data_IF_748718546282
#
_entry.id   IF_748718546282
#
_cell.length_a   1.000
_cell.length_b   1.000
_cell.length_c   1.000
_cell.angle_alpha   90.00
_cell.angle_beta   90.00
_cell.angle_gamma   90.00
#
_symmetry.space_group_name_H-M   'P 1'
#
loop_
_entity.id
_entity.type
_entity.pdbx_description
1 polymer ?
#
# COMPACT_ATOMS: atom_id res chain seq x y z
N UNK A 1 1.08 -27.43 -7.44
CA UNK A 1 1.37 -26.75 -6.04
C UNK A 1 0.27 -26.94 -5.67
N UNK A 2 0.00 -28.19 -4.22
CA UNK A 2 -0.87 -27.81 -3.43
C UNK A 2 -0.89 -26.93 -2.44
N UNK A 3 -2.23 -26.32 -1.98
CA UNK A 3 -1.96 -25.57 -0.75
C UNK A 3 -1.09 -26.26 0.30
N UNK A 4 -1.43 -27.53 0.73
CA UNK A 4 -0.55 -27.95 1.66
C UNK A 4 1.28 -27.66 1.80
N UNK A 5 1.60 -27.48 0.44
CA UNK A 5 2.69 -27.48 0.64
C UNK A 5 3.70 -25.52 0.43
N UNK A 6 2.67 -24.82 0.02
CA UNK A 6 2.84 -23.71 0.42
C UNK A 6 3.66 -22.78 1.64
N UNK A 7 3.82 -23.11 2.97
CA UNK A 7 4.31 -22.77 3.86
C UNK A 7 5.27 -23.30 3.94
N UNK A 8 5.91 -24.86 3.46
CA UNK A 8 6.59 -25.37 3.41
C UNK A 8 7.72 -24.96 2.33
N UNK A 9 7.12 -24.62 1.49
CA UNK A 9 8.16 -24.23 0.07
C UNK A 9 8.60 -22.78 0.77
N UNK A 10 7.64 -21.89 0.55
CA UNK A 10 8.04 -20.58 1.61
C UNK A 10 9.05 -20.46 2.15
N UNK A 11 8.87 -21.50 3.18
CA UNK A 11 10.19 -21.33 4.90
C UNK A 11 11.44 -21.91 3.86
N UNK A 12 11.37 -22.47 3.21
CA UNK A 12 12.93 -23.17 2.72
C UNK A 12 13.56 -21.54 2.35
N UNK A 13 12.82 -20.65 1.88
CA UNK A 13 13.83 -19.42 1.37
C UNK A 13 13.77 -18.07 2.49
N UNK A 14 12.45 -18.08 2.89
CA UNK A 14 11.94 -16.39 3.63
C UNK A 14 11.53 -17.03 5.23
N UNK A 15 11.26 -16.37 6.12
CA UNK A 15 10.42 -16.24 6.94
C UNK A 15 8.73 -16.46 6.51
N UNK A 16 8.68 -17.11 7.36
CA UNK A 16 7.17 -17.75 6.80
C UNK A 16 6.40 -17.93 8.20
N UNK A 17 6.29 -16.87 8.84
CA UNK A 17 5.65 -15.92 10.40
C UNK A 17 4.36 -15.74 10.06
N UNK A 18 3.45 -15.25 9.00
CA UNK A 18 2.24 -15.58 8.53
C UNK A 18 1.02 -16.17 9.27
N UNK A 19 -0.46 -15.97 8.43
CA UNK A 19 -1.18 -16.57 9.09
C UNK A 19 -1.23 -18.01 8.90
N UNK A 20 -1.92 -18.81 9.62
CA UNK A 20 -2.06 -20.50 8.77
C UNK A 20 -2.69 -20.38 7.76
N UNK A 21 -3.84 -19.74 7.80
CA UNK A 21 -4.89 -19.99 5.96
C UNK A 21 -3.97 -19.68 4.74
N UNK A 22 -3.67 -20.66 3.81
CA UNK A 22 -3.28 -20.42 2.27
C UNK A 22 -4.63 -19.90 1.55
N UNK A 23 -4.58 -18.68 1.03
CA UNK A 23 -5.71 -18.27 0.41
C UNK A 23 -6.09 -19.16 -0.94
N UNK A 24 -7.50 -19.49 -1.11
CA UNK A 24 -7.97 -19.93 -2.63
C UNK A 24 -8.29 -18.59 -2.92
N UNK A 25 -7.90 -18.29 -4.06
CA UNK A 25 -8.16 -16.56 -5.16
C UNK A 25 -9.28 -16.70 -5.85
N UNK A 26 -9.62 -18.52 -6.55
CA UNK A 26 -10.71 -18.77 -6.90
C UNK A 26 -12.08 -18.80 -6.41
N UNK A 27 -12.05 -18.93 -5.14
CA UNK A 27 -13.14 -19.81 -4.18
C UNK A 27 -13.30 -18.42 -3.22
N UNK A 28 -12.46 -17.29 -3.05
CA UNK A 28 -12.39 -16.30 -2.25
C UNK A 28 -13.56 -15.27 -2.81
N UNK A 29 -14.77 -14.50 -2.20
CA UNK A 29 -15.49 -13.90 -3.00
C UNK A 29 -15.89 -12.86 -1.62
N UNK A 30 -15.87 -11.38 -2.29
CA UNK A 30 -16.46 -10.41 -1.63
C UNK A 30 -15.62 -10.38 -0.30
N UNK A 31 -16.08 -10.18 1.14
CA UNK A 31 -15.28 -10.27 2.13
C UNK A 31 -15.41 -11.67 2.41
N UNK A 32 -15.10 -12.69 1.60
CA UNK A 32 -14.85 -13.92 2.43
C UNK A 32 -13.81 -14.23 1.94
N UNK A 33 -12.49 -14.73 2.76
CA UNK A 33 -11.35 -15.69 2.47
C UNK A 33 -11.82 -16.70 2.74
N UNK A 34 -11.42 -17.95 1.75
CA UNK A 34 -11.25 -19.60 2.18
C UNK A 34 -9.68 -20.01 1.42
N UNK A 35 -9.90 -20.97 2.75
CA UNK A 35 -8.77 -21.16 2.80
C UNK A 35 -8.76 -22.56 2.13
N UNK A 36 -7.77 -22.73 1.27
CA UNK A 36 -7.35 -23.84 0.06
C UNK A 36 -7.16 -24.83 0.60
N UNK A 37 -6.85 -25.26 1.87
CA UNK A 37 -6.60 -26.37 2.87
C UNK A 37 -7.31 -26.96 3.39
N UNK A 38 -8.14 -26.29 4.26
CA UNK A 38 -9.07 -27.01 4.83
C UNK A 38 -10.52 -26.64 3.91
N UNK A 39 -10.79 -25.48 3.38
CA UNK A 39 -12.08 -25.11 2.73
C UNK A 39 -12.79 -24.32 3.88
N UNK A 40 -12.70 -24.00 4.99
CA UNK A 40 -12.78 -23.01 5.72
C UNK A 40 -12.97 -21.49 4.94
N UNK A 41 -13.95 -20.96 5.73
CA UNK A 41 -14.37 -19.41 5.27
C UNK A 41 -13.98 -18.79 6.57
N UNK A 42 -13.56 -17.62 6.17
CA UNK A 42 -12.92 -16.21 7.08
C UNK A 42 -13.90 -15.25 6.68
N UNK A 43 -14.41 -14.34 7.59
CA UNK A 43 -15.00 -13.15 7.46
C UNK A 43 -13.52 -12.31 7.08
N UNK A 44 -13.24 -11.72 6.05
CA UNK A 44 -12.01 -10.79 5.78
C UNK A 44 -11.88 -9.09 6.60
N UNK A 45 -12.09 -9.17 8.17
CA UNK A 45 -11.39 -8.04 8.08
C UNK A 45 -10.05 -7.44 8.34
N UNK A 46 -9.14 -8.24 7.40
CA UNK A 46 -7.71 -7.58 7.39
C UNK A 46 -7.81 -6.78 6.12
N UNK A 47 -8.28 -6.96 5.04
CA UNK A 47 -8.36 -6.59 3.83
C UNK A 47 -6.91 -6.62 2.91
N UNK A 48 -6.27 -7.75 3.77
CA UNK A 48 -4.86 -7.20 3.24
C UNK A 48 -4.12 -6.18 3.70
N UNK A 49 -3.96 -5.64 5.10
CA UNK A 49 -3.48 -3.92 4.93
C UNK A 49 -3.88 -2.82 3.81
N UNK A 50 -5.61 -3.47 3.67
CA UNK A 50 -6.70 -2.37 2.31
C UNK A 50 -5.93 -1.97 1.18
N UNK A 51 -4.95 -3.27 0.78
CA UNK A 51 -4.87 -3.58 -0.87
C UNK A 51 -5.77 -4.27 -1.30
N UNK A 52 -6.55 -4.85 -0.69
CA UNK A 52 -8.19 -5.52 -1.37
C UNK A 52 -9.29 -4.56 -1.12
N UNK A 53 -9.41 -3.73 -1.28
CA UNK A 53 -10.34 -2.64 -1.03
C UNK A 53 -11.54 -3.09 -1.03
N UNK A 54 -11.92 -3.70 -2.71
CA UNK A 54 -13.29 -3.89 -3.12
C UNK A 54 -13.43 -5.70 -2.68
N UNK A 55 -12.61 -6.29 -1.64
CA UNK A 55 -12.49 -7.68 -1.77
C UNK A 55 -12.24 -8.55 -2.89
N UNK A 56 -12.16 -9.79 -2.42
CA UNK A 56 -12.24 -10.50 -3.52
C UNK A 56 -13.36 -10.93 -4.95
N UNK A 57 -12.61 -11.12 -6.02
CA UNK A 57 -13.55 -11.10 -7.32
C UNK A 57 -14.60 -10.33 -7.71
N UNK A 58 -14.36 -8.97 -7.47
CA UNK A 58 -15.50 -8.17 -7.33
C UNK A 58 -15.86 -8.63 -8.44
N UNK A 59 -17.34 -8.55 -8.99
CA UNK A 59 -17.58 -9.08 -10.96
C UNK A 59 -17.31 -7.66 -11.45
N UNK A 60 -17.62 -6.25 -10.77
CA UNK A 60 -16.60 -5.06 -12.05
C UNK A 60 -15.40 -5.23 -12.15
N UNK A 61 -14.46 -5.70 -11.55
CA UNK A 61 -12.61 -6.09 -11.60
C UNK A 61 -12.98 -7.42 -12.66
N UNK A 62 -13.71 -8.54 -12.40
CA UNK A 62 -14.05 -9.51 -13.28
C UNK A 62 -14.61 -9.32 -14.90
N UNK A 63 -15.52 -8.55 -14.93
CA UNK A 63 -16.02 -7.82 -16.24
C UNK A 63 -15.34 -7.17 -17.15
N UNK A 64 -14.08 -6.44 -16.26
CA UNK A 64 -13.07 -5.93 -17.05
C UNK A 64 -11.43 -6.38 -16.81
N UNK A 65 -11.67 -7.80 -16.76
CA UNK A 65 -10.34 -8.17 -16.35
C UNK A 65 -9.27 -7.71 -18.38
N UNK A 66 -9.49 -8.26 -19.14
CA UNK A 66 -9.03 -7.99 -20.40
C UNK A 66 -8.17 -6.48 -20.32
N UNK A 67 -9.09 -5.76 -19.77
CA UNK A 67 -8.45 -4.11 -19.85
C UNK A 67 -7.01 -4.28 -18.89
N UNK A 68 -6.92 -4.89 -17.10
CA UNK A 68 -6.22 -5.02 -16.53
C UNK A 68 -5.37 -5.89 -16.78
N UNK A 69 -5.49 -6.71 -18.02
CA UNK A 69 -4.50 -7.77 -18.31
C UNK A 69 -3.18 -6.76 -19.22
N UNK A 70 -3.95 -6.13 -19.77
CA UNK A 70 -2.93 -5.25 -20.89
C UNK A 70 -2.23 -4.72 -20.01
N UNK A 71 -2.39 -3.79 -18.68
CA UNK A 71 -1.92 -3.38 -18.07
C UNK A 71 -0.81 -4.25 -16.98
N UNK A 72 -0.73 -5.28 -16.72
CA UNK A 72 -0.31 -6.29 -15.92
C UNK A 72 0.69 -7.03 -16.95
N UNK A 73 0.16 -7.56 -18.35
CA UNK A 73 1.57 -7.75 -19.23
C UNK A 73 2.54 -6.89 -19.90
N UNK A 74 2.45 -5.42 -19.50
CA UNK A 74 2.84 -4.49 -19.91
C UNK A 74 2.86 -3.08 -18.48
N UNK A 75 4.01 -3.67 -17.94
CA UNK A 75 3.97 -2.74 -16.54
C UNK A 75 5.39 -2.04 -17.38
N UNK A 76 5.15 -0.91 -17.51
CA UNK A 76 6.18 0.34 -17.71
C UNK A 76 6.08 0.95 -16.42
N UNK A 77 7.38 0.99 -16.24
CA UNK A 77 7.58 2.79 -14.98
C UNK A 77 6.56 3.66 -15.63
N UNK A 78 6.08 4.99 -14.74
CA UNK A 78 5.79 5.65 -15.33
C UNK A 78 6.02 7.17 -14.72
N UNK A 79 7.44 6.99 -14.54
CA UNK A 79 8.33 8.06 -13.94
C UNK A 79 8.46 9.02 -15.40
N UNK A 80 8.88 8.88 -16.53
CA UNK A 80 9.66 10.03 -17.44
C UNK A 80 8.56 9.63 -18.91
N UNK A 81 8.15 8.64 -18.87
CA UNK A 81 6.85 8.00 -19.90
C UNK A 81 5.73 7.66 -19.51
N UNK A 82 4.53 8.51 -19.80
CA UNK A 82 3.17 8.38 -19.30
C UNK A 82 2.98 7.53 -20.30
N UNK A 83 1.53 6.99 -19.34
CA UNK A 83 0.09 5.76 -20.48
C UNK A 83 -0.79 6.23 -19.94
N UNK A 84 -1.84 5.69 -21.07
CA UNK A 84 -3.07 6.39 -20.84
C UNK A 84 -3.64 5.56 -19.58
N UNK A 85 -3.70 4.95 -19.34
CA UNK A 85 -4.11 4.05 -17.42
C UNK A 85 -3.35 5.13 -16.69
N UNK A 86 -2.37 5.70 -16.61
CA UNK A 86 -1.50 6.54 -16.07
C UNK A 86 -2.70 7.66 -15.96
N UNK A 87 -2.43 8.40 -16.84
CA UNK A 87 -3.34 9.59 -17.17
C UNK A 87 -5.23 9.40 -16.49
N UNK A 88 -5.51 8.74 -16.84
CA UNK A 88 -6.86 8.38 -16.25
C UNK A 88 -6.96 7.77 -14.50
N UNK A 89 -6.03 7.18 -14.01
CA UNK A 89 -5.85 7.22 -12.75
C UNK A 89 -5.81 8.55 -11.69
N UNK A 90 -4.77 9.22 -12.49
CA UNK A 90 -4.55 10.74 -11.66
C UNK A 90 -5.85 11.72 -12.16
N UNK A 91 -6.53 11.34 -13.07
CA UNK A 91 -7.68 12.44 -13.38
C UNK A 91 -8.61 11.84 -12.62
N UNK A 92 -8.97 10.67 -12.05
CA UNK A 92 -9.98 10.12 -11.21
C UNK A 92 -10.01 10.43 -9.71
N UNK A 93 -8.28 10.11 -9.25
CA UNK A 93 -7.80 10.48 -8.20
C UNK A 93 -8.04 12.15 -8.11
N UNK A 94 -7.88 12.98 -8.82
CA UNK A 94 -7.88 14.13 -8.70
C UNK A 94 -9.39 14.72 -8.25
N UNK A 95 -10.09 14.05 -9.42
CA UNK A 95 -11.26 14.53 -9.43
C UNK A 95 -12.53 14.13 -8.22
N UNK A 96 -12.15 13.00 -7.37
CA UNK A 96 -13.27 12.15 -6.64
C UNK A 96 -12.49 12.08 -5.26
N UNK A 97 -11.03 12.22 -5.23
CA UNK A 97 -10.22 11.55 -3.82
C UNK A 97 -9.49 12.54 -3.00
N UNK A 98 -9.16 13.96 -4.41
CA UNK A 98 -8.49 15.17 -3.43
C UNK A 98 -8.96 16.47 -3.88
N UNK A 99 -8.97 17.05 -2.14
CA UNK A 99 -9.78 17.86 -2.06
C UNK A 99 -8.79 19.24 -2.58
N UNK A 100 -9.66 20.41 -2.68
CA UNK A 100 -9.39 21.63 -3.19
C UNK A 100 -7.70 22.02 -2.78
N UNK A 101 -7.84 21.92 -1.44
CA UNK A 101 -6.27 22.87 -0.53
C UNK A 101 -5.54 21.77 -0.68
N UNK A 102 -5.01 20.77 -1.66
CA UNK A 102 -4.13 19.67 -1.53
C UNK A 102 -4.46 19.23 -3.08
N UNK A 103 -3.64 20.18 -4.21
CA UNK A 103 -4.19 20.01 -5.53
C UNK A 103 -3.23 19.33 -6.26
N UNK A 104 -1.76 19.01 -5.73
CA UNK A 104 -0.64 17.81 -5.77
C UNK A 104 -0.93 16.53 -5.28
N UNK A 105 -0.68 15.99 -5.78
CA UNK A 105 -0.71 14.09 -5.87
C UNK A 105 0.99 13.80 -6.08
N UNK A 106 1.21 12.25 -5.45
CA UNK A 106 2.96 12.21 -5.59
C UNK A 106 2.33 10.63 -4.89
N UNK A 107 2.63 10.10 -6.71
CA UNK A 107 2.44 8.66 -6.38
C UNK A 107 3.79 8.06 -6.37
N UNK A 108 3.82 6.74 -5.71
CA UNK A 108 4.73 5.96 -5.49
C UNK A 108 4.25 4.85 -4.78
N UNK A 109 5.11 3.70 -4.44
CA UNK A 109 5.25 1.89 -4.79
C UNK A 109 5.29 1.89 -2.98
N UNK A 110 3.84 1.34 -2.53
CA UNK A 110 3.91 1.43 -0.88
C UNK A 110 3.58 2.81 -0.09
N UNK A 111 3.31 1.82 1.56
CA UNK A 111 2.75 2.94 2.06
C UNK A 111 4.04 3.60 2.88
N UNK A 112 5.02 2.95 3.15
CA UNK A 112 6.03 3.33 3.70
C UNK A 112 6.89 4.27 3.10
N UNK A 113 6.81 3.79 1.59
CA UNK A 113 7.43 5.52 0.71
C UNK A 113 6.66 6.54 0.65
N UNK A 114 5.59 6.22 0.51
CA UNK A 114 4.65 7.41 0.30
C UNK A 114 4.53 7.87 1.93
N UNK A 115 4.55 8.03 2.98
CA UNK A 115 4.98 8.09 4.27
C UNK A 115 6.35 9.03 4.16
N UNK A 116 7.32 8.22 3.99
CA UNK A 116 8.66 8.27 3.87
C UNK A 116 8.95 9.87 3.08
N UNK A 117 8.09 10.18 2.14
CA UNK A 117 8.21 11.28 0.81
C UNK A 117 7.24 12.42 1.40
N UNK A 118 6.03 12.51 1.99
CA UNK A 118 5.56 12.91 3.11
C UNK A 118 6.58 13.69 3.65
N UNK A 119 7.05 12.68 5.01
CA UNK A 119 8.39 13.49 5.43
C UNK A 119 8.83 14.38 5.16
N UNK A 120 9.64 14.16 4.02
CA UNK A 120 10.89 15.08 3.36
C UNK A 120 10.38 16.20 2.81
N UNK A 121 9.27 16.26 2.24
CA UNK A 121 8.31 17.19 2.05
C UNK A 121 7.85 18.41 3.00
N UNK A 122 7.65 17.74 4.06
CA UNK A 122 7.10 18.33 5.30
C UNK A 122 8.55 19.00 6.09
N UNK A 123 9.34 18.26 6.41
CA UNK A 123 10.99 18.53 6.95
C UNK A 123 11.60 19.88 5.98
N UNK A 124 11.16 19.50 4.78
CA UNK A 124 11.95 20.86 3.56
C UNK A 124 10.92 22.17 3.85
N UNK A 125 9.67 22.08 3.27
CA UNK A 125 8.90 23.36 4.10
C UNK A 125 9.35 23.88 5.44
N UNK A 126 9.19 23.43 6.40
CA UNK A 126 9.11 23.52 7.98
C UNK A 126 10.63 24.24 8.04
N UNK A 127 11.55 23.47 7.82
CA UNK A 127 13.20 24.22 7.82
C UNK A 127 13.38 25.49 7.00
N UNK A 128 12.42 25.50 6.05
CA UNK A 128 12.47 26.60 5.20
C UNK A 128 12.11 27.75 5.53
N UNK A 129 10.41 27.61 6.28
CA UNK A 129 9.54 28.38 6.72
C UNK A 129 10.28 29.15 8.23
N UNK A 130 11.05 28.21 8.63
CA UNK A 130 11.77 28.60 9.89
C UNK A 130 13.34 29.35 9.73
N UNK A 131 13.81 29.22 8.96
CA UNK A 131 15.02 29.96 8.21
C UNK A 131 14.74 31.05 7.81
N UNK A 132 13.67 31.34 6.89
CA UNK A 132 12.76 32.92 6.25
C UNK A 132 12.23 33.57 7.67
N UNK A 133 12.17 32.80 8.72
CA UNK A 133 11.82 33.34 9.74
C UNK A 133 12.77 33.81 10.91
N UNK A 134 13.99 33.62 10.66
CA UNK A 134 15.09 34.06 11.58
C UNK A 134 15.20 32.62 12.66
N UNK A 135 14.73 31.97 12.54
CA UNK A 135 14.60 30.78 13.64
C UNK A 135 15.83 29.70 13.55
N UNK A 136 16.41 29.93 12.55
CA UNK A 136 17.75 28.63 12.75
C UNK A 136 17.17 27.50 11.74
N UNK A 137 17.40 26.31 11.39
CA UNK A 137 17.41 25.01 10.65
C UNK A 137 16.75 24.40 12.00
N UNK A 138 14.89 24.72 12.31
CA UNK A 138 13.92 23.91 13.26
C UNK A 138 13.10 23.29 12.22
N UNK A 139 12.66 21.99 12.59
CA UNK A 139 11.45 21.37 11.76
C UNK A 139 12.26 20.14 11.69
N UNK A 140 12.75 19.32 11.77
CA UNK A 140 13.19 17.82 11.34
C UNK A 140 12.18 16.83 12.63
N UNK A 141 11.98 17.80 13.51
CA UNK A 141 11.06 16.58 14.38
C UNK A 141 9.75 16.59 14.24
N UNK A 142 9.37 15.46 14.74
CA UNK A 142 7.80 14.41 13.84
C UNK A 142 7.50 14.20 15.89
N UNK A 143 5.97 14.57 15.92
CA UNK A 143 5.26 14.06 16.99
C UNK A 143 4.78 13.03 16.12
N UNK A 144 4.92 12.03 16.82
CA UNK A 144 3.97 10.77 16.42
C UNK A 144 2.90 10.30 18.16
N UNK A 145 2.40 9.26 17.59
CA UNK A 145 1.54 8.36 18.47
C UNK A 145 2.82 6.83 19.15
N UNK A 146 1.97 6.60 20.16
CA UNK A 146 2.66 5.62 20.88
C UNK A 146 1.92 4.10 20.09
N UNK A 147 2.87 2.95 19.86
CA UNK A 147 1.98 1.57 19.37
C UNK A 147 1.78 2.13 18.09
N UNK A 148 1.86 3.41 17.30
CA UNK A 148 2.02 3.53 16.16
C UNK A 148 2.62 2.66 15.02
N UNK A 149 2.04 2.59 13.98
CA UNK A 149 2.91 1.89 12.46
C UNK A 149 3.02 2.97 11.34
N UNK A 150 4.32 3.08 11.17
CA UNK A 150 4.49 3.65 9.74
C UNK A 150 4.77 3.58 8.20
N UNK A 151 5.60 2.21 9.16
CA UNK A 151 6.81 1.49 7.99
C UNK A 151 7.94 0.92 8.20
N UNK A 152 8.71 0.84 7.53
CA UNK A 152 10.00 -0.18 8.08
C UNK A 152 10.98 0.27 6.72
N UNK A 153 11.35 1.56 6.29
CA UNK A 153 11.85 2.05 5.46
C UNK A 153 12.43 2.95 6.37
N UNK A 154 13.40 4.09 5.93
CA UNK A 154 14.15 5.07 6.35
C UNK A 154 13.87 5.69 7.68
N UNK A 155 13.22 6.97 7.53
CA UNK A 155 12.41 7.88 8.44
C UNK A 155 11.50 7.86 8.77
N UNK A 156 10.55 6.39 8.01
CA UNK A 156 9.17 5.85 8.92
C UNK A 156 9.46 4.42 9.79
N UNK A 157 11.01 3.73 9.88
CA UNK A 157 11.51 3.03 10.66
C UNK A 157 11.52 4.07 12.00
N UNK A 158 12.10 5.25 12.17
CA UNK A 158 11.87 6.38 13.30
C UNK A 158 10.95 6.37 13.92
N UNK A 159 9.76 6.53 13.55
CA UNK A 159 8.93 6.75 13.80
C UNK A 159 7.57 5.77 14.10
N UNK A 160 8.05 4.35 13.95
CA UNK A 160 7.28 3.02 14.30
C UNK A 160 7.70 2.59 15.02
N UNK A 161 6.39 2.50 16.29
CA UNK A 161 6.36 1.80 17.72
C UNK A 161 5.86 0.75 17.97
N UNK A 162 5.99 -0.55 17.40
CA UNK A 162 5.54 -1.63 17.05
C UNK A 162 6.05 -2.60 18.23
N UNK A 163 5.26 -3.15 18.67
CA UNK A 163 5.66 -4.37 19.74
C UNK A 163 6.43 -5.35 18.56
N UNK A 164 6.03 -5.35 17.65
CA UNK A 164 7.03 -6.76 16.82
C UNK A 164 8.50 -5.35 16.28
N UNK A 165 9.50 -5.59 16.20
CA UNK A 165 10.17 -4.78 15.49
C UNK A 165 10.53 -5.36 14.13
#
# INVERSE_FOLDING_TARGET
MNFSDVHSKISNYMLADGMSPVIDLEKSHGSWLVDGKTGDKYLDLFSMFASLSVGYNHPYVLDNKNRLLESAINKPTNSDIYSIAMAEFVDTMGRIAQPEYLPYSFYISGGSLAVENALKVAFDWKVRENLEKGNGELGSKVLHFEKCFHGRSGYTMSLTDSPDP
#
